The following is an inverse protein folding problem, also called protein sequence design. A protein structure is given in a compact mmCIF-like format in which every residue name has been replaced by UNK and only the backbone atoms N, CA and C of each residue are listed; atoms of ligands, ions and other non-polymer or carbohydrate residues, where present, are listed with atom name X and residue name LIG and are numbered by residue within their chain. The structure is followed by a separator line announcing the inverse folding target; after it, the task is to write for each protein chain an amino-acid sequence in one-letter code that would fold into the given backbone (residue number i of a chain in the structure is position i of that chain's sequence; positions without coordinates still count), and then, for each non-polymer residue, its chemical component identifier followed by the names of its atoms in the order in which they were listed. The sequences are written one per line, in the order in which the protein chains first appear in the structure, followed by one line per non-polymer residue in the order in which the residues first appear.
data_IF_182169647454
#
_entry.id   IF_182169647454
#
_cell.length_a   1.000
_cell.length_b   1.000
_cell.length_c   1.000
_cell.angle_alpha   90.00
_cell.angle_beta   90.00
_cell.angle_gamma   90.00
#
_symmetry.space_group_name_H-M   'P 1'
#
loop_
_entity.id
_entity.type
_entity.pdbx_description
1 polymer ?
#
# COMPACT_ATOMS: atom_id res chain seq x y z
N UNK A 1 -44.23 -21.63 -20.57
CA UNK A 1 -42.80 -22.22 -20.46
C UNK A 1 -42.71 -22.72 -21.76
N UNK A 2 -43.36 -23.31 -22.84
CA UNK A 2 -42.47 -24.11 -23.65
C UNK A 2 -41.83 -22.94 -24.63
N UNK A 3 -42.56 -22.03 -24.70
CA UNK A 3 -41.72 -20.57 -25.76
C UNK A 3 -41.48 -20.02 -24.92
N UNK A 4 -41.58 -19.67 -23.55
CA UNK A 4 -40.71 -18.19 -23.36
C UNK A 4 -38.78 -19.65 -23.06
N UNK A 5 -38.90 -20.44 -22.67
CA UNK A 5 -37.01 -21.05 -23.01
C UNK A 5 -36.84 -21.99 -24.35
N UNK A 6 -38.46 -21.38 -25.21
CA UNK A 6 -37.76 -22.00 -26.69
C UNK A 6 -37.90 -23.58 -26.39
N UNK A 7 -38.86 -24.29 -25.94
CA UNK A 7 -38.13 -25.79 -26.01
C UNK A 7 -39.27 -26.21 -26.85
N UNK A 8 -40.42 -26.12 -27.52
CA UNK A 8 -41.56 -25.69 -27.99
C UNK A 8 -41.94 -27.44 -28.83
N UNK A 9 -42.36 -28.50 -27.87
CA UNK A 9 -42.59 -29.30 -27.59
C UNK A 9 -43.63 -29.77 -28.83
N UNK A 10 -44.27 -28.93 -29.44
CA UNK A 10 -44.78 -28.95 -30.62
C UNK A 10 -46.37 -29.73 -30.35
N UNK A 11 -46.57 -30.33 -29.06
CA UNK A 11 -47.90 -30.19 -28.91
C UNK A 11 -49.30 -29.39 -28.77
N UNK A 12 -48.47 -28.48 -28.24
CA UNK A 12 -49.09 -26.85 -28.35
C UNK A 12 -48.21 -26.16 -29.23
N UNK A 13 -49.07 -25.04 -30.11
CA UNK A 13 -48.91 -24.36 -31.12
C UNK A 13 -49.66 -23.52 -31.53
N UNK A 14 -49.50 -22.31 -31.99
CA UNK A 14 -50.50 -20.63 -32.03
C UNK A 14 -50.79 -21.29 -33.24
N UNK A 15 -52.02 -20.44 -33.52
CA UNK A 15 -52.75 -20.68 -34.93
C UNK A 15 -52.99 -19.05 -34.99
N UNK A 16 -53.07 -18.33 -36.48
CA UNK A 16 -53.74 -17.24 -36.93
C UNK A 16 -54.99 -17.25 -36.30
N UNK A 17 -56.08 -17.76 -35.70
CA UNK A 17 -57.15 -17.76 -35.53
C UNK A 17 -57.53 -16.64 -34.52
N UNK A 18 -56.76 -16.59 -33.74
CA UNK A 18 -56.92 -15.19 -32.72
C UNK A 18 -55.80 -14.12 -32.36
N UNK A 19 -55.77 -13.36 -33.69
CA UNK A 19 -54.86 -11.41 -33.75
C UNK A 19 -54.39 -11.45 -32.10
N UNK A 20 -55.57 -11.64 -31.33
CA UNK A 20 -54.80 -11.29 -29.96
C UNK A 20 -53.65 -11.91 -29.21
N UNK A 21 -53.12 -13.18 -29.25
CA UNK A 21 -52.88 -14.29 -28.79
C UNK A 21 -51.27 -14.14 -29.28
N UNK A 22 -51.35 -13.64 -30.62
CA UNK A 22 -49.83 -13.15 -31.51
C UNK A 22 -49.52 -12.17 -31.08
N UNK A 23 -50.28 -11.15 -30.41
CA UNK A 23 -49.62 -9.99 -30.18
C UNK A 23 -49.06 -10.55 -28.65
N UNK A 24 -49.79 -11.17 -27.59
CA UNK A 24 -49.53 -11.50 -25.81
C UNK A 24 -48.27 -12.48 -26.48
N UNK A 25 -47.86 -13.50 -27.54
CA UNK A 25 -47.31 -13.73 -27.52
C UNK A 25 -45.39 -13.22 -27.92
N UNK A 26 -45.66 -12.64 -28.98
CA UNK A 26 -45.00 -11.45 -29.03
C UNK A 26 -44.24 -10.59 -28.25
N UNK A 27 -45.41 -9.78 -27.34
CA UNK A 27 -45.18 -9.39 -26.12
C UNK A 27 -44.22 -9.70 -24.98
N UNK A 28 -44.44 -10.96 -24.82
CA UNK A 28 -44.16 -12.48 -23.87
C UNK A 28 -42.80 -12.67 -24.66
N UNK A 29 -42.56 -12.55 -25.76
CA UNK A 29 -41.26 -13.30 -26.51
C UNK A 29 -40.24 -12.13 -26.16
N UNK A 30 -40.62 -10.75 -26.47
CA UNK A 30 -39.76 -9.69 -26.08
C UNK A 30 -39.25 -9.36 -24.60
N UNK A 31 -40.47 -9.41 -24.02
CA UNK A 31 -40.39 -9.21 -22.52
C UNK A 31 -39.10 -10.29 -21.70
N UNK A 32 -39.32 -11.58 -22.46
CA UNK A 32 -38.58 -12.59 -22.36
C UNK A 32 -36.88 -12.87 -22.52
N UNK A 33 -37.06 -12.59 -23.78
CA UNK A 33 -35.59 -11.75 -24.12
C UNK A 33 -34.65 -11.18 -23.27
N UNK A 34 -35.15 -9.89 -22.71
CA UNK A 34 -35.38 -8.60 -22.31
C UNK A 34 -34.49 -9.29 -20.81
N UNK A 35 -35.51 -10.10 -20.00
CA UNK A 35 -34.93 -10.57 -18.52
C UNK A 35 -33.87 -11.37 -18.58
N UNK A 36 -34.30 -12.71 -19.51
CA UNK A 36 -33.23 -13.73 -19.97
C UNK A 36 -31.63 -12.82 -20.28
N UNK A 37 -31.53 -11.74 -20.88
CA UNK A 37 -30.57 -11.27 -21.17
C UNK A 37 -30.03 -10.11 -19.97
N UNK A 38 -30.78 -9.58 -19.06
CA UNK A 38 -30.33 -8.67 -18.28
C UNK A 38 -30.10 -10.14 -17.12
N UNK A 39 -30.62 -10.81 -17.03
CA UNK A 39 -29.75 -11.92 -15.85
C UNK A 39 -28.42 -12.44 -16.39
N UNK A 40 -28.45 -12.80 -17.44
CA UNK A 40 -27.15 -13.06 -17.98
C UNK A 40 -26.14 -12.50 -17.91
N UNK A 41 -26.84 -10.88 -17.84
CA UNK A 41 -25.75 -9.87 -17.35
C UNK A 41 -24.96 -9.66 -16.56
N UNK A 42 -25.74 -9.59 -15.85
CA UNK A 42 -25.65 -9.62 -13.65
C UNK A 42 -24.52 -10.67 -13.75
N UNK A 43 -25.08 -12.02 -14.13
CA UNK A 43 -24.24 -13.33 -13.57
C UNK A 43 -22.69 -12.91 -14.14
N UNK A 44 -22.52 -12.48 -15.70
CA UNK A 44 -21.49 -12.44 -16.54
C UNK A 44 -21.01 -11.66 -15.32
N UNK A 45 -21.24 -10.12 -15.11
CA UNK A 45 -20.89 -9.08 -14.27
C UNK A 45 -20.42 -9.42 -13.01
N UNK A 46 -21.10 -10.40 -12.54
CA UNK A 46 -20.74 -10.55 -10.89
C UNK A 46 -19.30 -12.08 -11.09
N UNK A 47 -19.28 -12.41 -12.55
CA UNK A 47 -18.40 -13.34 -12.57
C UNK A 47 -16.87 -13.12 -12.70
N UNK A 48 -17.22 -11.76 -13.77
CA UNK A 48 -16.14 -10.65 -14.10
C UNK A 48 -15.71 -10.30 -12.79
N UNK A 49 -16.52 -9.50 -11.82
CA UNK A 49 -15.79 -8.94 -11.02
C UNK A 49 -14.65 -10.02 -10.50
N UNK A 50 -13.36 -9.73 -10.27
CA UNK A 50 -12.15 -9.85 -10.12
C UNK A 50 -12.66 -10.63 -8.37
N UNK A 51 -12.70 -12.02 -8.08
CA UNK A 51 -12.70 -12.17 -7.09
C UNK A 51 -11.91 -11.94 -5.86
N UNK A 52 -12.40 -10.66 -5.15
CA UNK A 52 -11.29 -10.31 -3.88
C UNK A 52 -10.08 -10.64 -3.91
N UNK A 53 -9.49 -10.57 -4.72
CA UNK A 53 -7.77 -11.04 -4.75
C UNK A 53 -7.21 -9.63 -4.70
N UNK A 54 -7.54 -9.57 -3.17
CA UNK A 54 -6.57 -8.19 -2.75
C UNK A 54 -5.64 -8.80 -2.95
N UNK A 55 -4.96 -7.52 -3.53
CA UNK A 55 -3.11 -7.64 -3.55
C UNK A 55 -2.93 -7.47 -2.23
N UNK A 56 -1.68 -8.01 -2.01
CA UNK A 56 -1.54 -7.59 -0.33
C UNK A 56 0.61 -7.61 -0.75
N UNK A 57 0.36 -6.16 -0.49
CA UNK A 57 1.41 -5.57 0.54
C UNK A 57 1.72 -5.90 2.14
N UNK A 58 2.66 -6.85 1.89
CA UNK A 58 3.39 -6.45 3.42
C UNK A 58 4.04 -5.17 4.12
N UNK A 59 3.84 -4.60 5.46
CA UNK A 59 4.58 -3.99 5.97
C UNK A 59 5.39 -4.77 7.33
N UNK A 60 6.12 -4.26 7.55
CA UNK A 60 6.98 -4.03 8.65
C UNK A 60 6.40 -4.53 10.24
N UNK A 61 6.01 -4.56 11.11
CA UNK A 61 5.51 -4.96 12.12
C UNK A 61 5.75 -3.64 13.40
N UNK A 62 7.33 -3.56 13.03
CA UNK A 62 7.37 -1.98 13.94
C UNK A 62 8.18 -1.48 12.96
N UNK A 63 8.34 0.11 13.12
CA UNK A 63 8.98 1.41 12.71
C UNK A 63 10.55 1.07 13.27
N UNK A 64 11.74 1.51 12.46
CA UNK A 64 12.72 1.47 13.26
C UNK A 64 13.34 2.73 12.51
N UNK A 65 14.29 3.71 13.94
CA UNK A 65 14.81 5.01 13.76
C UNK A 65 15.90 4.70 13.84
N UNK A 66 17.10 4.73 13.11
CA UNK A 66 18.41 4.99 12.80
C UNK A 66 19.29 5.21 11.93
N UNK A 67 20.65 5.12 12.12
CA UNK A 67 21.49 5.95 11.18
C UNK A 67 20.97 5.52 9.67
N UNK A 68 20.84 6.22 8.50
CA UNK A 68 20.53 6.47 7.36
C UNK A 68 21.10 5.45 6.37
N UNK A 69 22.65 5.31 6.52
CA UNK A 69 23.22 4.39 6.27
C UNK A 69 24.79 3.92 6.77
N UNK A 70 25.82 3.88 6.60
CA UNK A 70 27.00 2.83 7.18
C UNK A 70 27.81 4.56 6.99
N UNK A 71 27.65 5.21 6.39
CA UNK A 71 28.12 6.33 5.42
C UNK A 71 27.47 7.58 6.53
N UNK A 72 26.49 7.58 6.20
CA UNK A 72 25.84 8.59 6.56
C UNK A 72 24.92 8.72 7.55
N UNK A 73 25.85 9.14 8.68
CA UNK A 73 24.78 8.59 10.56
C UNK A 73 23.56 9.74 10.96
N UNK A 74 22.97 10.23 9.61
CA UNK A 74 21.61 11.21 9.74
C UNK A 74 21.20 10.31 10.52
N UNK A 75 19.73 10.47 11.41
CA UNK A 75 18.76 9.72 11.85
C UNK A 75 17.73 9.58 10.73
N UNK A 76 17.41 8.26 10.48
CA UNK A 76 16.12 8.30 9.65
C UNK A 76 15.84 6.96 10.11
N UNK A 77 13.99 7.47 9.75
CA UNK A 77 13.04 7.03 10.12
C UNK A 77 12.39 5.67 9.17
N UNK A 78 12.34 4.38 9.73
CA UNK A 78 12.98 3.63 7.95
C UNK A 78 11.52 2.03 8.45
N UNK A 79 10.98 1.97 7.53
CA UNK A 79 9.83 0.75 7.59
C UNK A 79 10.11 0.36 6.31
N UNK A 80 9.91 -1.33 6.14
CA UNK A 80 9.58 -2.31 5.12
C UNK A 80 8.61 -2.62 4.79
N UNK A 81 8.36 -2.53 3.38
CA UNK A 81 7.50 -3.22 2.58
C UNK A 81 8.21 -3.69 1.76
N UNK A 82 7.01 -5.17 1.23
CA UNK A 82 6.90 -6.50 0.14
C UNK A 82 5.56 -6.59 -0.45
N UNK A 83 5.82 -7.11 -1.88
CA UNK A 83 4.67 -7.85 -1.93
C UNK A 83 5.12 -8.85 -2.01
N UNK A 84 3.81 -9.61 -1.55
CA UNK A 84 3.55 -11.04 -0.72
C UNK A 84 3.25 -11.91 -2.08
N UNK A 85 2.13 -10.96 -3.08
CA UNK A 85 1.74 -12.15 -4.05
C UNK A 85 3.10 -12.93 -5.49
N UNK A 86 2.46 -14.26 -5.37
CA UNK A 86 3.21 -14.48 -6.48
C UNK A 86 2.21 -14.43 -7.79
N UNK A 87 2.76 -13.62 -8.58
CA UNK A 87 2.27 -13.69 -10.02
C UNK A 87 1.67 -12.60 -10.11
N UNK A 88 1.46 -11.38 -9.32
CA UNK A 88 0.66 -10.41 -9.42
C UNK A 88 1.66 -9.32 -9.01
N UNK A 89 2.12 -8.34 -10.03
CA UNK A 89 2.76 -7.74 -10.32
C UNK A 89 2.17 -6.01 -9.99
N UNK A 90 2.76 -5.16 -9.18
CA UNK A 90 2.10 -4.02 -8.84
C UNK A 90 3.30 -2.96 -9.79
N UNK A 91 2.57 -2.33 -10.79
CA UNK A 91 2.61 -1.35 -11.65
C UNK A 91 2.57 -0.23 -10.93
N UNK A 92 3.54 1.00 -11.42
CA UNK A 92 3.85 2.12 -10.59
C UNK A 92 3.43 2.20 -9.13
N UNK A 93 4.43 1.08 -8.45
CA UNK A 93 3.62 1.72 -6.97
C UNK A 93 4.53 3.08 -6.48
N UNK A 94 3.18 3.88 -5.74
CA UNK A 94 3.99 4.82 -4.50
C UNK A 94 3.73 4.91 -3.80
N UNK A 95 4.31 5.33 -2.66
CA UNK A 95 4.40 4.79 -1.05
C UNK A 95 4.51 6.20 -0.52
N UNK A 96 3.14 6.79 0.44
CA UNK A 96 3.06 7.75 1.41
C UNK A 96 3.00 7.69 2.59
N UNK A 97 3.95 8.85 3.32
CA UNK A 97 4.21 8.57 4.95
C UNK A 97 3.29 10.07 5.56
N UNK A 98 2.12 9.74 6.59
CA UNK A 98 1.90 10.92 7.37
C UNK A 98 2.11 10.81 9.07
N UNK A 99 2.02 11.88 9.71
CA UNK A 99 2.08 11.92 10.54
C UNK A 99 0.98 12.53 11.32
N UNK A 100 -0.02 11.99 12.19
CA UNK A 100 -1.22 12.43 12.57
C UNK A 100 -1.04 12.32 13.69
N UNK A 101 -1.12 13.62 14.24
CA UNK A 101 -0.50 14.04 15.38
C UNK A 101 -2.10 14.45 16.39
N UNK A 102 -2.16 14.03 17.48
CA UNK A 102 -3.69 13.89 18.77
C UNK A 102 -3.49 14.58 19.42
N UNK A 103 -4.44 15.36 20.11
CA UNK A 103 -4.78 16.24 21.34
C UNK A 103 -5.67 15.74 21.94
N UNK A 104 -5.92 15.84 23.60
CA UNK A 104 -7.18 16.04 24.21
C UNK A 104 -7.45 17.33 24.54
N UNK A 105 -8.45 17.35 24.20
CA UNK A 105 -9.90 18.52 24.05
C UNK A 105 -9.80 18.74 25.45
N UNK A 106 -10.63 19.82 26.30
CA UNK A 106 -10.95 20.23 27.33
C UNK A 106 -12.11 19.64 27.91
N UNK A 107 -12.48 18.72 26.94
CA UNK A 107 -13.49 17.41 27.61
C UNK A 107 -13.13 15.94 27.66
N UNK A 108 -11.57 16.30 27.60
CA UNK A 108 -11.04 14.97 27.95
C UNK A 108 -11.22 13.49 26.58
N UNK A 109 -11.79 14.27 25.64
CA UNK A 109 -11.83 13.51 24.06
C UNK A 109 -10.66 13.64 23.23
N UNK A 110 -10.22 12.82 22.89
CA UNK A 110 -9.36 12.51 21.79
C UNK A 110 -9.41 13.37 19.75
N UNK A 111 -8.51 14.52 20.20
CA UNK A 111 -9.33 14.87 18.90
C UNK A 111 -7.75 14.76 18.01
N UNK A 112 -7.89 14.92 16.34
CA UNK A 112 -6.77 14.92 15.70
C UNK A 112 -6.63 16.10 15.74
N UNK A 113 -5.56 16.71 15.94
CA UNK A 113 -4.95 18.02 16.13
C UNK A 113 -4.19 18.68 15.11
N UNK A 114 -3.55 17.76 14.08
CA UNK A 114 -2.46 17.39 13.20
C UNK A 114 -1.94 16.96 12.36
N UNK A 115 -2.02 17.12 10.70
CA UNK A 115 -1.57 15.80 9.69
C UNK A 115 -0.63 16.42 8.70
N UNK A 116 0.61 15.95 8.70
CA UNK A 116 1.50 16.64 8.10
C UNK A 116 2.18 15.24 7.61
N UNK A 117 2.15 15.54 6.21
CA UNK A 117 2.99 14.43 5.25
C UNK A 117 4.95 14.51 5.28
N UNK A 118 5.27 13.50 5.33
CA UNK A 118 6.53 13.60 5.83
C UNK A 118 7.17 12.62 4.41
N UNK A 119 8.44 13.50 4.46
CA UNK A 119 8.80 13.12 2.76
C UNK A 119 9.96 11.68 2.87
N UNK A 120 9.23 10.92 2.04
CA UNK A 120 9.68 9.67 2.22
C UNK A 120 10.74 9.95 0.64
N UNK A 121 11.38 10.79 -0.81
CA UNK A 121 11.85 11.21 -1.39
C UNK A 121 10.80 11.62 -2.30
N UNK A 122 9.64 12.27 -2.19
CA UNK A 122 8.91 12.88 -3.24
C UNK A 122 9.64 13.27 -4.08
N UNK A 123 10.43 14.53 -3.79
CA UNK A 123 11.10 15.59 -4.22
C UNK A 123 11.89 15.07 -5.20
N UNK A 124 12.96 14.01 -4.86
CA UNK A 124 13.39 13.42 -6.38
C UNK A 124 12.90 12.10 -7.07
N UNK A 125 11.69 11.77 -6.34
CA UNK A 125 10.97 10.68 -7.12
C UNK A 125 11.31 9.86 -6.77
N UNK A 126 11.75 9.23 -5.34
CA UNK A 126 12.34 7.77 -4.55
C UNK A 126 11.06 7.09 -3.94
N UNK A 127 9.90 8.06 -4.08
CA UNK A 127 8.76 7.45 -3.40
C UNK A 127 7.69 6.84 -4.61
N UNK A 128 8.15 7.11 -5.88
CA UNK A 128 7.88 5.81 -6.77
C UNK A 128 9.26 4.67 -6.36
N UNK A 129 8.54 3.52 -5.95
CA UNK A 129 9.31 1.78 -5.56
C UNK A 129 9.39 1.36 -6.88
N UNK A 130 9.76 0.29 -6.96
CA UNK A 130 10.00 -0.87 -7.70
C UNK A 130 9.57 -2.13 -6.60
N UNK A 131 8.46 -2.27 -6.38
CA UNK A 131 8.52 -3.63 -5.85
C UNK A 131 8.30 -4.98 -6.38
N UNK A 132 9.70 -4.94 -6.67
CA UNK A 132 9.70 -6.45 -6.90
C UNK A 132 10.49 -7.31 -6.11
N UNK A 133 10.84 -6.82 -5.13
CA UNK A 133 11.77 -7.58 -3.88
C UNK A 133 11.57 -6.74 -2.84
N UNK A 134 11.01 -7.06 -1.54
CA UNK A 134 11.06 -6.13 -0.34
C UNK A 134 11.91 -5.09 -0.04
N UNK A 135 11.32 -3.82 0.10
CA UNK A 135 12.39 -2.30 0.21
C UNK A 135 12.02 -1.87 1.60
N UNK A 136 12.98 -1.65 2.07
CA UNK A 136 12.82 -0.22 3.32
C UNK A 136 12.79 1.03 2.58
N UNK A 137 11.86 1.43 3.37
CA UNK A 137 11.02 2.79 3.15
C UNK A 137 11.70 3.69 4.02
N UNK A 138 12.31 4.68 3.80
CA UNK A 138 13.21 5.66 4.39
C UNK A 138 12.97 7.39 4.42
N UNK A 139 12.23 7.73 5.51
CA UNK A 139 12.43 9.08 5.94
C UNK A 139 13.51 9.94 6.63
N UNK A 140 14.19 10.66 6.37
CA UNK A 140 15.23 11.13 6.44
C UNK A 140 14.52 12.22 7.55
N UNK A 141 14.80 12.63 8.95
CA UNK A 141 14.88 13.27 10.22
C UNK A 141 15.61 14.64 9.98
N UNK A 142 15.22 15.57 8.66
CA UNK A 142 15.28 16.42 9.03
C UNK A 142 14.81 17.57 9.59
N UNK A 143 15.38 18.91 9.57
CA UNK A 143 14.64 20.63 10.29
C UNK A 143 13.04 20.53 9.50
N UNK A 144 12.90 20.24 8.60
CA UNK A 144 11.65 20.08 8.01
C UNK A 144 10.74 18.42 8.56
N UNK A 145 10.85 17.68 9.32
CA UNK A 145 10.63 16.45 9.95
C UNK A 145 9.89 16.82 10.92
N UNK A 146 8.74 16.22 11.15
CA UNK A 146 8.21 16.42 12.80
C UNK A 146 8.45 15.90 13.80
N UNK A 147 9.53 14.53 13.42
CA UNK A 147 10.12 13.94 14.45
C UNK A 147 11.71 14.70 15.02
N UNK A 148 12.02 15.71 13.99
CA UNK A 148 13.33 16.62 14.15
C UNK A 148 12.84 16.87 16.11
N UNK A 149 14.28 16.70 16.57
CA UNK A 149 14.47 17.61 17.56
C UNK A 149 13.58 16.68 19.27
N UNK A 150 12.88 15.38 18.57
CA UNK A 150 12.93 14.47 19.33
C UNK A 150 13.20 13.65 20.02
N UNK A 151 13.76 13.53 21.46
CA UNK A 151 14.50 12.38 21.99
C UNK A 151 13.67 11.06 21.73
N UNK A 152 14.14 9.83 22.39
CA UNK A 152 13.50 8.59 22.27
C UNK A 152 12.63 8.63 23.31
N UNK A 153 12.65 9.61 24.31
CA UNK A 153 11.41 9.29 25.66
C UNK A 153 10.36 10.69 25.25
N UNK A 154 10.82 11.41 24.46
CA UNK A 154 9.79 11.91 23.67
C UNK A 154 8.47 11.50 23.05
N UNK A 155 9.45 10.77 22.37
CA UNK A 155 8.93 9.96 20.94
C UNK A 155 7.78 8.79 21.70
N UNK A 156 8.35 8.29 22.59
CA UNK A 156 7.38 7.13 23.17
C UNK A 156 6.35 7.73 23.91
N UNK A 157 6.53 9.58 24.71
CA UNK A 157 5.15 9.87 25.30
C UNK A 157 4.18 10.45 24.47
N UNK A 158 4.93 10.73 23.33
CA UNK A 158 4.42 11.52 22.11
C UNK A 158 2.92 10.65 21.94
N UNK A 159 2.05 11.97 21.67
CA UNK A 159 0.42 11.43 21.19
C UNK A 159 0.17 11.55 19.70
N UNK A 160 0.98 10.48 18.49
CA UNK A 160 1.05 10.31 17.21
C UNK A 160 0.55 9.15 16.64
N UNK A 161 0.35 9.13 15.38
CA UNK A 161 0.47 8.07 14.77
C UNK A 161 0.60 8.45 13.26
N UNK A 162 1.62 7.39 12.71
CA UNK A 162 2.76 7.15 11.21
C UNK A 162 1.31 6.11 10.71
N UNK A 163 1.20 6.91 9.65
CA UNK A 163 0.11 5.92 8.45
C UNK A 163 0.95 6.05 7.48
N UNK A 164 1.24 4.67 6.88
CA UNK A 164 1.96 4.54 5.33
C UNK A 164 1.27 4.28 4.57
N UNK A 165 0.90 5.14 3.56
CA UNK A 165 -0.17 4.12 2.28
C UNK A 165 0.82 3.79 1.01
N UNK A 166 0.74 2.67 0.47
CA UNK A 166 1.15 2.25 -0.90
C UNK A 166 -0.05 2.19 -1.52
N UNK A 167 0.02 2.81 -2.60
CA UNK A 167 -0.89 2.80 -3.87
C UNK A 167 -0.02 2.31 -5.49
N UNK A 168 -1.09 1.91 -6.26
CA UNK A 168 -0.39 1.50 -7.58
C UNK A 168 -1.62 0.87 -8.34
N UNK A 169 -0.97 0.33 -9.47
CA UNK A 169 -1.79 -0.53 -10.64
C UNK A 169 -1.63 -1.79 -10.10
N UNK A 170 -2.66 -2.61 -9.89
CA UNK A 170 -2.31 -4.32 -10.39
C UNK A 170 -2.09 -4.38 -11.97
N UNK A 171 -1.64 -5.19 -12.24
CA UNK A 171 -0.92 -5.44 -13.69
C UNK A 171 -1.66 -6.56 -14.22
N UNK A 172 -2.59 -7.55 -13.75
CA UNK A 172 -3.19 -8.40 -14.12
C UNK A 172 -4.75 -7.82 -14.38
N UNK A 173 -4.79 -6.37 -13.96
CA UNK A 173 -6.52 -6.39 -14.05
C UNK A 173 -6.96 -5.07 -14.11
N UNK A 174 -5.48 -3.91 -14.18
CA UNK A 174 -5.56 -2.69 -14.51
C UNK A 174 -6.22 -1.92 -13.76
N UNK A 175 -6.69 -2.32 -12.30
CA UNK A 175 -7.76 -1.92 -11.20
C UNK A 175 -6.08 -1.01 -10.30
N UNK A 176 -6.57 -0.01 -10.02
CA UNK A 176 -5.42 0.77 -8.58
C UNK A 176 -6.06 -0.03 -7.41
N UNK A 177 -4.92 -0.50 -6.42
CA UNK A 177 -5.04 -0.53 -5.25
C UNK A 177 -4.51 0.32 -4.21
N UNK A 178 -4.69 -0.08 -3.11
CA UNK A 178 -4.26 0.81 -2.06
C UNK A 178 -4.21 -0.21 -0.75
N UNK A 179 -2.98 -0.22 -0.18
CA UNK A 179 -2.62 -0.56 0.97
C UNK A 179 -2.12 0.33 2.49
N UNK A 180 -2.38 -0.06 3.22
CA UNK A 180 -1.76 0.79 4.40
C UNK A 180 -1.84 0.59 5.25
N UNK A 181 -0.93 0.53 6.34
CA UNK A 181 -0.90 0.65 7.48
C UNK A 181 -0.45 2.02 8.83
N UNK A 182 -0.48 1.37 10.35
CA UNK A 182 0.20 2.47 11.16
C UNK A 182 0.85 1.90 11.92
N UNK A 183 1.48 3.01 12.57
CA UNK A 183 2.38 2.74 13.89
C UNK A 183 2.51 3.63 14.82
N UNK A 184 1.95 3.08 15.92
CA UNK A 184 1.87 4.43 17.53
C UNK A 184 3.19 4.30 17.83
N UNK A 185 3.41 5.57 18.83
CA UNK A 185 5.13 5.58 19.24
C UNK A 185 5.66 4.61 19.59
N UNK A 186 4.70 3.46 20.67
CA UNK A 186 5.47 2.26 21.31
C UNK A 186 5.93 1.29 20.44
N UNK A 187 5.59 1.51 18.77
CA UNK A 187 6.06 0.44 17.64
C UNK A 187 6.74 1.03 17.24
N UNK A 188 7.52 2.22 17.47
CA UNK A 188 8.56 3.01 16.73
C UNK A 188 9.69 2.63 17.81
N UNK A 189 10.37 1.71 17.11
CA UNK A 189 12.19 1.40 17.78
C UNK A 189 13.42 2.31 17.56
N UNK A 190 13.95 3.13 18.47
CA UNK A 190 15.39 4.23 18.52
C UNK A 190 16.43 3.04 18.45
N UNK A 191 17.59 3.59 17.68
CA UNK A 191 18.55 2.40 17.85
C UNK A 191 18.62 1.30 17.06
N UNK A 192 17.79 1.40 15.87
CA UNK A 192 17.69 -0.16 15.31
C UNK A 192 18.01 -0.07 13.66
N UNK A 193 17.98 -1.25 13.09
CA UNK A 193 17.79 -1.23 11.93
C UNK A 193 17.90 -2.44 11.22
N UNK A 194 16.55 -2.37 10.28
CA UNK A 194 16.49 -3.86 9.25
C UNK A 194 17.64 -4.56 8.98
N UNK A 195 17.46 -6.22 9.40
CA UNK A 195 18.26 -7.30 9.01
C UNK A 195 18.37 -6.96 7.43
N UNK A 196 19.81 -7.05 7.04
CA UNK A 196 19.54 -7.23 5.71
C UNK A 196 18.94 -8.84 5.05
N UNK A 197 18.12 -8.85 4.01
CA UNK A 197 17.36 -10.23 3.83
C UNK A 197 18.14 -10.42 1.98
N UNK A 198 19.31 -10.30 1.77
CA UNK A 198 19.82 -10.26 0.61
C UNK A 198 20.94 -11.37 1.05
N UNK A 199 20.99 -12.75 0.31
CA UNK A 199 21.68 -13.77 0.65
C UNK A 199 22.75 -14.20 -0.70
N UNK A 200 24.09 -14.35 -0.91
CA UNK A 200 24.62 -14.96 -1.95
C UNK A 200 24.63 -15.88 -1.98
N UNK A 201 24.16 -17.24 -2.46
CA UNK A 201 23.73 -18.33 -2.45
C UNK A 201 25.22 -18.54 -3.36
N UNK A 202 26.43 -19.01 -2.87
CA UNK A 202 27.76 -19.34 -3.29
C UNK A 202 27.53 -20.37 -4.70
N UNK A 203 26.83 -21.76 -4.19
CA UNK A 203 26.35 -22.92 -5.20
C UNK A 203 25.78 -22.52 -6.41
N UNK A 204 24.86 -21.36 -6.68
CA UNK A 204 24.56 -21.68 -7.55
C UNK A 204 24.53 -19.70 -8.41
N UNK A 205 25.80 -19.23 -7.42
CA UNK A 205 25.93 -17.92 -7.83
C UNK A 205 24.96 -16.80 -8.10
N UNK A 206 23.50 -16.95 -7.53
CA UNK A 206 22.73 -15.69 -7.62
C UNK A 206 22.38 -15.64 -6.00
N UNK A 207 22.04 -14.15 -5.98
CA UNK A 207 21.37 -13.66 -4.80
C UNK A 207 19.87 -13.95 -4.81
N UNK A 208 19.71 -14.98 -3.22
CA UNK A 208 18.09 -14.93 -2.78
C UNK A 208 17.95 -14.23 -1.48
N UNK A 209 16.07 -13.90 -2.05
CA UNK A 209 15.82 -12.99 -0.71
C UNK A 209 15.29 -13.63 0.49
N UNK A 210 15.69 -14.05 1.45
CA UNK A 210 15.36 -14.84 3.38
C UNK A 210 14.00 -13.78 3.67
N UNK A 211 12.83 -14.06 3.33
CA UNK A 211 12.13 -13.70 4.07
C UNK A 211 11.56 -13.90 5.05
N UNK A 212 12.19 -14.34 5.86
CA UNK A 212 12.51 -14.67 7.00
C UNK A 212 12.79 -13.69 7.93
N UNK A 213 13.61 -13.00 7.31
CA UNK A 213 14.58 -11.78 7.76
C UNK A 213 13.67 -10.50 7.42
N UNK A 214 12.70 -10.70 7.20
CA UNK A 214 11.92 -9.29 7.17
C UNK A 214 11.56 -8.39 8.10
N UNK A 215 11.10 -9.50 9.56
CA UNK A 215 10.69 -8.26 10.32
C UNK A 215 11.89 -8.21 11.59
N UNK A 216 12.82 -9.25 10.85
CA UNK A 216 14.35 -9.00 11.85
C UNK A 216 14.54 -7.80 11.83
N UNK A 217 15.31 -7.21 13.00
CA UNK A 217 16.00 -5.45 13.09
C UNK A 217 17.29 -5.81 14.29
N UNK A 218 18.27 -5.24 13.74
CA UNK A 218 19.58 -5.18 14.68
C UNK A 218 19.72 -4.01 15.37
N UNK A 219 20.56 -4.13 16.60
CA UNK A 219 20.95 -2.80 17.39
C UNK A 219 22.18 -1.94 16.14
N UNK A 220 22.33 -1.28 16.75
CA UNK A 220 23.10 0.02 15.71
C UNK A 220 23.12 0.70 16.70
N UNK A 221 25.10 0.93 17.02
CA UNK A 221 25.55 2.28 17.81
C UNK A 221 25.41 3.05 17.00
N UNK A 222 25.45 4.11 17.31
CA UNK A 222 26.36 5.98 16.42
C UNK A 222 25.14 6.85 15.38
N UNK A 223 23.71 6.80 16.16
CA UNK A 223 23.28 7.65 15.63
C UNK A 223 23.41 9.27 15.92
N UNK A 224 23.98 9.83 14.91
CA UNK A 224 24.29 11.33 15.00
C UNK A 224 23.04 12.86 15.57
N UNK A 225 22.84 12.21 16.93
CA UNK A 225 22.00 13.44 17.48
C UNK A 225 22.26 14.97 17.09
N UNK A 226 23.40 15.14 17.17
CA UNK A 226 23.78 16.50 17.19
C UNK A 226 23.22 16.96 15.76
N UNK A 227 23.40 16.03 14.47
CA UNK A 227 22.46 16.24 12.72
C UNK A 227 21.44 16.94 13.75
N UNK A 228 20.73 16.91 14.18
CA UNK A 228 19.43 17.27 14.81
C UNK A 228 19.32 18.65 15.93
N UNK A 229 20.53 18.60 16.11
CA UNK A 229 21.01 20.28 16.47
C UNK A 229 21.24 21.27 15.77
N UNK A 230 20.37 22.24 15.35
CA UNK A 230 20.84 22.96 14.34
C UNK A 230 21.96 24.10 13.94
N UNK A 231 22.12 23.23 12.67
CA UNK A 231 23.72 23.82 12.16
C UNK A 231 23.50 25.28 11.77
N UNK A 232 23.88 26.32 12.77
CA UNK A 232 23.41 27.65 12.10
C UNK A 232 24.41 27.98 10.87
N UNK A 233 25.15 27.39 10.49
CA UNK A 233 26.56 27.89 9.74
C UNK A 233 26.86 26.93 8.50
N UNK A 234 26.02 26.91 8.06
CA UNK A 234 26.54 26.01 6.62
C UNK A 234 25.90 26.42 5.39
N UNK A 235 25.78 27.58 4.95
CA UNK A 235 25.48 27.62 4.05
C UNK A 235 26.76 27.26 2.96
N UNK A 236 25.89 26.39 2.14
CA UNK A 236 26.61 25.87 1.23
C UNK A 236 27.96 24.09 0.81
N UNK A 237 26.94 23.77 1.02
CA UNK A 237 27.27 21.77 0.58
C UNK A 237 26.08 21.42 -0.47
N UNK A 238 26.49 21.57 -2.20
CA UNK A 238 26.17 20.66 -2.70
C UNK A 238 25.29 19.23 -2.60
N UNK A 239 24.51 19.39 -3.21
CA UNK A 239 22.96 18.67 -3.12
C UNK A 239 22.73 17.66 -4.26
N UNK A 240 24.34 16.72 -4.40
CA UNK A 240 24.63 16.12 -5.50
C UNK A 240 25.54 14.58 -4.88
N UNK A 241 25.40 14.42 -3.65
CA UNK A 241 25.90 13.07 -2.93
C UNK A 241 24.81 12.22 -3.67
N UNK A 242 24.85 11.42 -4.09
CA UNK A 242 24.23 9.85 -4.59
C UNK A 242 23.77 9.42 -3.28
N UNK A 243 22.68 9.72 -2.79
CA UNK A 243 21.34 8.88 -1.82
C UNK A 243 20.78 7.99 -2.72
N UNK A 244 21.54 6.66 -3.22
CA UNK A 244 20.94 5.53 -3.86
C UNK A 244 20.34 4.60 -2.40
N UNK A 245 19.15 5.07 -1.76
CA UNK A 245 18.66 4.55 -0.60
C UNK A 245 18.29 3.22 -0.33
N UNK A 246 18.48 2.94 -1.81
CA UNK A 246 17.42 1.01 -2.19
C UNK A 246 19.15 0.06 -1.50
N UNK A 247 19.13 -0.66 -0.74
CA UNK A 247 19.82 -2.06 -0.98
C UNK A 247 18.50 -2.68 -0.05
#
# INVERSE_FOLDING_TARGET
LETQHTIGYGFRYVTDACLPLVFILSLQCIAGVFMQTMLSGIVVAKLLRPKKRKQEVRFSQVAVIGPMNDTDRRPALMIRIADIQNNLYIAEPHVRLYMATSKINKKGERELADFKDMNVGYDAGWDRVLLLWPITVKHLIDDESPLFAMTPDEVNNAHFELIMTVEGIVEATGMTFQARTSFLPDEILWGYRFRSMIILNEKIGRYEIQYKFFDEIESVDGINLKAMEIDENNDGYDSSRNISGFI
#
